data_IF_773115512698
#
_entry.id   IF_773115512698
#
_cell.length_a   1.000
_cell.length_b   1.000
_cell.length_c   1.000
_cell.angle_alpha   90.00
_cell.angle_beta   90.00
_cell.angle_gamma   90.00
#
_symmetry.space_group_name_H-M   'P 1'
#
loop_
_entity.id
_entity.type
_entity.pdbx_description
1 polymer ?
#
# COMPACT_ATOMS: atom_id res chain seq x y z
N UNK A 1 3.81 14.61 1.03
CA UNK A 1 3.39 13.78 -0.49
C UNK A 1 3.67 12.25 0.09
N UNK A 2 3.01 11.59 0.21
CA UNK A 2 3.08 10.17 -0.06
C UNK A 2 3.31 9.75 -1.29
N UNK A 3 4.72 8.76 -1.51
CA UNK A 3 5.07 7.89 -2.68
C UNK A 3 4.90 6.40 -2.17
N UNK A 4 3.83 6.03 -3.26
CA UNK A 4 3.90 4.23 -3.08
C UNK A 4 4.14 3.72 -4.29
N UNK A 5 5.10 2.87 -4.08
CA UNK A 5 5.46 1.63 -5.34
C UNK A 5 5.24 0.73 -4.67
N UNK A 6 4.79 0.08 -6.48
CA UNK A 6 3.78 -1.03 -6.52
C UNK A 6 4.58 -2.01 -7.07
N UNK A 7 4.59 -2.96 -6.63
CA UNK A 7 5.95 -3.95 -7.40
C UNK A 7 5.28 -5.25 -8.23
N UNK A 8 5.07 -5.12 -8.70
CA UNK A 8 4.25 -6.12 -9.84
C UNK A 8 5.04 -7.29 -10.51
N UNK A 9 4.68 -8.61 -10.31
CA UNK A 9 5.01 -9.91 -11.32
C UNK A 9 4.42 -9.97 -12.73
N UNK A 10 4.75 -10.29 -13.44
CA UNK A 10 4.86 -11.10 -14.79
C UNK A 10 3.09 -11.45 -14.58
N UNK A 11 2.67 -11.78 -13.91
CA UNK A 11 1.28 -12.24 -14.09
C UNK A 11 0.44 -10.86 -13.43
N UNK A 12 0.93 -9.86 -13.36
CA UNK A 12 0.47 -8.29 -12.75
C UNK A 12 -0.30 -8.53 -11.60
N UNK A 13 0.30 -9.37 -10.35
CA UNK A 13 0.15 -9.25 -9.40
C UNK A 13 1.03 -8.72 -8.29
N UNK A 14 0.51 -8.04 -7.63
CA UNK A 14 1.21 -7.03 -6.60
C UNK A 14 1.87 -7.75 -5.66
N UNK A 15 3.05 -7.71 -5.61
CA UNK A 15 4.78 -8.64 -5.04
C UNK A 15 4.65 -7.89 -3.58
N UNK A 16 4.91 -7.02 -4.05
CA UNK A 16 5.54 -6.08 -3.12
C UNK A 16 4.66 -4.27 -2.87
N UNK A 17 5.46 -3.94 -1.64
CA UNK A 17 4.59 -1.91 -1.73
C UNK A 17 5.22 -1.13 -0.41
N UNK A 18 6.14 -0.40 -0.96
CA UNK A 18 6.56 0.53 -0.18
C UNK A 18 6.03 1.86 -0.53
N UNK A 19 5.94 2.42 0.68
CA UNK A 19 5.22 4.17 0.92
C UNK A 19 6.06 4.67 1.74
N UNK A 20 6.44 5.63 1.43
CA UNK A 20 7.04 6.67 2.10
C UNK A 20 6.33 7.92 2.68
N UNK A 21 6.62 9.03 3.55
CA UNK A 21 5.95 10.09 3.73
C UNK A 21 4.70 10.61 4.00
N UNK A 22 4.01 9.20 4.98
CA UNK A 22 2.97 8.94 5.87
C UNK A 22 2.98 9.61 7.61
N UNK A 23 4.24 9.30 7.63
CA UNK A 23 4.40 10.30 9.51
C UNK A 23 5.13 11.29 8.85
N UNK A 24 4.59 12.17 9.66
CA UNK A 24 4.64 13.86 9.36
C UNK A 24 3.05 14.59 9.59
N UNK A 25 3.36 15.33 10.54
CA UNK A 25 2.57 16.59 10.53
C UNK A 25 2.52 17.86 9.69
N UNK A 26 2.04 17.75 8.20
CA UNK A 26 2.12 18.90 7.68
C UNK A 26 0.99 20.04 7.12
N UNK A 27 1.38 20.87 6.76
CA UNK A 27 -0.16 21.99 6.47
C UNK A 27 -1.25 21.20 6.01
N UNK A 28 -2.80 21.81 6.25
CA UNK A 28 -3.99 22.05 6.58
C UNK A 28 -3.98 20.82 5.58
N UNK A 29 -4.55 19.68 5.62
CA UNK A 29 -5.40 18.56 3.95
C UNK A 29 -4.24 17.62 4.01
N UNK A 30 -2.86 18.10 4.16
CA UNK A 30 -2.28 16.54 4.28
C UNK A 30 -1.94 15.58 4.94
N UNK A 31 -2.65 15.92 6.28
CA UNK A 31 -2.72 14.53 7.63
C UNK A 31 -3.54 13.86 7.27
N UNK A 32 -4.84 14.44 6.47
CA UNK A 32 -5.62 13.83 6.19
C UNK A 32 -5.62 12.32 4.86
N UNK A 33 -4.86 12.82 3.93
CA UNK A 33 -4.41 11.73 3.16
C UNK A 33 -3.29 10.82 3.86
N UNK A 34 -2.52 11.57 4.31
CA UNK A 34 -2.00 10.55 5.35
C UNK A 34 -2.61 9.45 6.19
N UNK A 35 -3.64 10.32 7.06
CA UNK A 35 -4.57 9.02 8.11
C UNK A 35 -4.87 7.95 6.75
N UNK A 36 -5.39 8.19 5.71
CA UNK A 36 -6.54 7.38 5.29
C UNK A 36 -5.38 6.30 4.28
N UNK A 37 -4.48 6.49 3.62
CA UNK A 37 -2.91 6.11 3.39
C UNK A 37 -3.23 4.92 4.44
N UNK A 38 -2.62 5.37 5.57
CA UNK A 38 -1.89 4.72 6.65
C UNK A 38 -3.14 3.69 7.21
N UNK A 39 -4.23 3.78 6.85
CA UNK A 39 -5.48 2.87 7.35
C UNK A 39 -5.53 1.72 6.47
N UNK A 40 -5.46 1.94 5.18
CA UNK A 40 -5.45 1.35 3.68
C UNK A 40 -4.06 0.22 4.35
N UNK A 41 -2.76 1.14 4.22
CA UNK A 41 -1.71 -0.42 4.25
C UNK A 41 -1.75 -1.05 5.65
N UNK A 42 -2.12 -0.45 6.59
CA UNK A 42 -2.45 -1.14 7.89
C UNK A 42 -3.15 -1.95 8.06
N UNK A 43 -4.46 -1.61 7.17
CA UNK A 43 -6.15 -3.22 6.95
C UNK A 43 -5.17 -3.72 6.18
N UNK A 44 -4.85 -3.45 5.14
CA UNK A 44 -3.55 -4.22 3.93
C UNK A 44 -3.13 -5.76 4.78
N UNK A 45 -2.30 -4.79 5.87
CA UNK A 45 -1.41 -6.40 5.81
C UNK A 45 -1.75 -6.74 7.10
N UNK A 46 -3.04 -6.63 7.77
CA UNK A 46 -3.72 -6.72 8.54
C UNK A 46 -4.54 -8.18 8.35
N UNK A 47 -4.92 -7.64 7.15
CA UNK A 47 -6.05 -8.44 6.76
C UNK A 47 -5.70 -9.92 5.69
N UNK A 48 -4.08 -9.63 5.10
CA UNK A 48 -3.10 -10.73 4.64
C UNK A 48 -3.18 -11.50 5.72
N UNK A 49 -3.34 -10.98 7.43
CA UNK A 49 -2.30 -12.27 8.19
C UNK A 49 -3.54 -12.79 9.06
N UNK A 50 -4.71 -12.02 8.73
CA UNK A 50 -6.00 -12.30 9.97
C UNK A 50 -6.69 -13.64 8.69
N UNK A 51 -7.09 -13.19 7.68
CA UNK A 51 -7.80 -13.87 6.45
C UNK A 51 -7.07 -14.59 5.60
N UNK A 52 -5.71 -14.88 5.84
CA UNK A 52 -4.96 -15.91 4.72
C UNK A 52 -3.55 -17.00 5.11
N UNK A 53 -3.44 -17.71 4.64
CA UNK A 53 -2.29 -18.16 5.19
C UNK A 53 -0.71 -18.04 4.38
N UNK A 54 -0.76 -16.87 3.69
CA UNK A 54 0.30 -16.31 2.42
C UNK A 54 1.37 -15.98 3.40
N UNK A 55 2.46 -16.38 3.45
CA UNK A 55 3.89 -15.90 3.54
C UNK A 55 4.07 -14.55 3.72
N UNK A 56 4.09 -13.50 4.54
CA UNK A 56 4.76 -12.31 3.74
C UNK A 56 5.84 -11.41 5.42
N UNK A 57 6.30 -10.58 4.77
CA UNK A 57 7.15 -9.98 5.74
C UNK A 57 6.21 -8.48 5.86
N UNK A 58 6.00 -7.64 6.50
CA UNK A 58 5.85 -6.19 7.08
C UNK A 58 6.25 -5.53 8.19
N UNK A 59 7.10 -4.50 7.55
CA UNK A 59 7.71 -3.16 8.39
C UNK A 59 6.73 -1.94 8.49
N UNK A 60 6.87 -1.33 9.70
CA UNK A 60 6.63 -0.01 9.52
C UNK A 60 7.33 0.75 10.75
N UNK A 61 8.26 1.94 10.16
CA UNK A 61 8.87 2.15 10.85
C UNK A 61 8.80 4.00 9.99
N UNK A 62 8.66 4.98 11.33
CA UNK A 62 8.89 6.08 11.09
C UNK A 62 8.72 7.20 9.88
N UNK A 63 7.30 6.57 9.50
CA UNK A 63 6.45 7.36 7.95
C UNK A 63 7.18 6.50 6.44
N UNK A 64 7.64 4.87 7.11
CA UNK A 64 7.99 4.03 6.02
C UNK A 64 7.06 2.94 6.31
N UNK A 65 6.62 2.49 5.20
CA UNK A 65 5.18 1.11 5.32
C UNK A 65 6.22 -0.07 3.99
N UNK A 66 6.33 -0.85 4.83
CA UNK A 66 7.00 -2.08 3.70
C UNK A 66 6.59 -3.08 3.50
N UNK A 67 5.58 -4.07 2.62
CA UNK A 67 4.82 -5.10 2.82
C UNK A 67 5.53 -6.16 1.46
N UNK A 68 5.81 -7.23 1.77
CA UNK A 68 6.47 -7.98 0.74
C UNK A 68 5.60 -9.48 0.92
N UNK A 69 5.05 -10.46 -0.07
CA UNK A 69 5.15 -11.71 -0.16
C UNK A 69 6.26 -12.60 -0.24
N UNK A 70 6.37 -13.49 0.38
CA UNK A 70 7.85 -14.20 0.49
C UNK A 70 7.71 -15.24 -0.11
N UNK A 71 6.32 -15.98 -0.49
CA UNK A 71 5.80 -17.16 -0.96
C UNK A 71 5.03 -16.96 -2.40
N UNK A 72 3.95 -18.32 -2.62
CA UNK A 72 3.54 -17.95 -3.39
C UNK A 72 1.74 -17.03 -2.68
N UNK A 73 1.00 -16.32 -3.31
CA UNK A 73 -0.29 -15.72 -3.31
C UNK A 73 -1.38 -16.30 -3.73
N UNK A 74 -1.89 -16.34 -2.80
CA UNK A 74 -3.70 -17.05 -3.08
C UNK A 74 -4.29 -16.08 -3.57
N UNK A 75 -5.89 -16.64 -3.89
CA UNK A 75 -6.75 -15.44 -4.70
C UNK A 75 -7.34 -14.46 -3.83
N UNK A 76 -7.10 -15.10 -2.51
CA UNK A 76 -7.88 -14.02 -1.19
C UNK A 76 -6.57 -12.88 -0.98
N UNK A 77 -5.16 -12.98 -1.22
CA UNK A 77 -4.32 -12.26 -0.63
C UNK A 77 -4.56 -11.29 -2.26
N UNK A 78 -4.14 -11.84 -3.20
CA UNK A 78 -4.71 -11.18 -4.41
C UNK A 78 -5.62 -10.20 -5.10
N UNK A 79 -6.65 -10.60 -4.25
CA UNK A 79 -8.05 -9.98 -4.21
C UNK A 79 -7.99 -8.76 -3.18
N UNK A 80 -7.02 -8.88 -1.68
CA UNK A 80 -7.00 -8.01 -1.04
C UNK A 80 -5.71 -7.21 -1.78
N UNK A 81 -4.92 -7.09 -2.12
CA UNK A 81 -3.62 -6.69 -2.86
C UNK A 81 -4.54 -5.27 -3.85
N UNK A 82 -5.55 -6.33 -4.91
CA UNK A 82 -6.32 -5.12 -5.60
C UNK A 82 -7.14 -4.02 -4.86
N UNK A 83 -7.56 -4.24 -3.87
CA UNK A 83 -8.76 -3.83 -2.90
C UNK A 83 -7.51 -2.94 -2.62
N UNK A 84 -6.67 -2.93 -1.87
CA UNK A 84 -5.41 -1.95 -1.43
C UNK A 84 -5.46 -1.13 -2.54
N UNK A 85 -4.53 -1.23 -3.63
CA UNK A 85 -4.67 -0.30 -4.66
C UNK A 85 -5.72 0.32 -5.53
N UNK A 86 -6.57 -0.28 -5.71
CA UNK A 86 -7.59 0.64 -5.86
C UNK A 86 -8.56 1.53 -4.75
N UNK A 87 -8.24 1.52 -3.80
CA UNK A 87 -8.29 2.28 -2.48
C UNK A 87 -6.89 3.13 -2.76
N UNK A 88 -5.70 3.06 -2.99
CA UNK A 88 -4.53 4.03 -3.40
C UNK A 88 -5.37 5.01 -4.64
N UNK A 89 -5.38 4.31 -5.61
CA UNK A 89 -5.63 5.09 -6.80
C UNK A 89 -7.04 5.99 -6.36
N UNK A 90 -8.33 5.62 -5.58
CA UNK A 90 -9.07 6.12 -5.71
C UNK A 90 -8.86 7.29 -4.73
N UNK A 91 -8.07 7.68 -3.59
CA UNK A 91 -7.45 8.90 -3.12
C UNK A 91 -6.75 9.60 -4.19
N UNK A 92 -5.62 8.85 -4.52
CA UNK A 92 -5.32 10.03 -5.83
C UNK A 92 -5.76 10.28 -6.85
N UNK A 93 -6.90 9.85 -7.34
CA UNK A 93 -8.14 10.48 -7.91
C UNK A 93 -8.59 11.76 -7.76
N UNK A 94 -8.74 10.99 -5.87
CA UNK A 94 -9.84 11.91 -5.31
C UNK A 94 -8.97 13.92 -4.82
N UNK A 95 -7.52 13.72 -4.19
CA UNK A 95 -6.95 15.01 -3.92
C UNK A 95 -6.07 15.37 -5.42
N UNK A 96 -5.26 14.62 -6.07
CA UNK A 96 -4.80 14.72 -7.13
C UNK A 96 -3.06 14.22 -6.50
N UNK A 97 -2.06 14.23 -7.84
CA UNK A 97 -1.01 13.44 -7.63
C UNK A 97 0.26 14.48 -6.57
N UNK A 98 -0.18 15.45 -6.64
CA UNK A 98 0.61 16.22 -5.33
C UNK A 98 0.35 15.92 -3.90
N UNK A 99 -0.70 14.75 -3.81
CA UNK A 99 -0.67 14.51 -2.76
C UNK A 99 0.10 13.01 -2.20
N UNK A 100 -0.58 12.38 -3.21
CA UNK A 100 -0.30 11.01 -3.08
C UNK A 100 0.37 10.98 -4.57
N UNK A 101 1.65 9.97 -4.75
CA UNK A 101 1.76 9.55 -6.08
C UNK A 101 1.76 7.87 -6.45
N UNK A 102 1.36 7.11 -7.14
CA UNK A 102 1.65 5.94 -7.26
C UNK A 102 2.55 5.70 -8.04
N UNK A 103 3.56 4.38 -8.22
CA UNK A 103 4.67 4.52 -9.10
C UNK A 103 4.75 2.96 -9.29
N UNK A 104 4.51 2.19 -10.49
CA UNK A 104 4.11 1.15 -10.73
C UNK A 104 5.50 0.41 -10.83
N UNK A 105 6.31 -0.75 -10.70
CA UNK A 105 7.27 -1.11 -11.00
C UNK A 105 7.12 -2.61 -11.52
N UNK A 106 8.20 -3.67 -12.33
CA UNK A 106 8.19 -5.02 -12.62
C UNK A 106 8.97 -5.04 -11.81
N UNK A 107 8.82 -6.75 -11.27
CA UNK A 107 9.82 -7.51 -10.52
C UNK A 107 10.14 -8.51 -10.95
#
# INVERSE_FOLDING_TARGET
MVEAKLYYDSEGQVRKVEMNGHAGFDEYGRDIVCAAVSVLALNFANSVEEFTEDPFTADQDSGVFHFSFTGEISKESALLARSFVLGLESIEKQYGDEYIRIIDREV
#
